data_IF_870079710710
#
_entry.id   IF_870079710710
#
_cell.length_a   1.000
_cell.length_b   1.000
_cell.length_c   1.000
_cell.angle_alpha   90.00
_cell.angle_beta   90.00
_cell.angle_gamma   90.00
#
_symmetry.space_group_name_H-M   'P 1'
#
loop_
_entity.id
_entity.type
_entity.pdbx_description
1 polymer ?
#
# COMPACT_ATOMS: atom_id res chain seq x y z
N UNK A 1 53.72 -24.75 9.86
CA UNK A 1 52.93 -23.86 8.61
C UNK A 1 51.35 -24.72 8.91
N UNK A 2 50.94 -24.21 10.29
CA UNK A 2 49.89 -23.20 10.63
C UNK A 2 48.51 -23.37 10.35
N UNK A 3 47.40 -24.20 11.05
CA UNK A 3 45.92 -24.05 10.78
C UNK A 3 45.86 -23.17 10.68
N UNK A 4 46.24 -22.00 11.48
CA UNK A 4 45.53 -20.78 11.22
C UNK A 4 45.79 -19.81 10.33
N UNK A 5 46.40 -20.77 9.02
CA UNK A 5 46.24 -20.33 7.87
C UNK A 5 45.14 -20.26 6.97
N UNK A 6 45.00 -21.60 7.04
CA UNK A 6 43.74 -22.48 6.97
C UNK A 6 42.39 -21.98 7.04
N UNK A 7 42.23 -21.41 8.33
CA UNK A 7 41.48 -21.07 9.27
C UNK A 7 40.83 -19.54 8.09
N UNK A 8 41.81 -18.83 8.05
CA UNK A 8 41.82 -17.47 7.29
C UNK A 8 41.45 -17.51 6.07
N UNK A 9 41.83 -18.73 5.42
CA UNK A 9 41.44 -18.34 4.01
C UNK A 9 40.19 -19.05 3.99
N UNK A 10 39.49 -20.01 4.82
CA UNK A 10 38.40 -20.10 5.06
C UNK A 10 37.28 -19.24 5.55
N UNK A 11 37.36 -18.25 6.42
CA UNK A 11 36.84 -17.49 6.67
C UNK A 11 36.59 -16.12 5.33
N UNK A 12 37.94 -15.99 4.37
CA UNK A 12 38.31 -15.27 3.81
C UNK A 12 37.26 -15.32 2.15
N UNK A 13 36.92 -17.02 2.16
CA UNK A 13 35.98 -17.93 1.33
C UNK A 13 34.40 -18.00 1.47
N UNK A 14 34.27 -17.24 3.11
CA UNK A 14 32.69 -17.08 3.83
C UNK A 14 32.41 -16.02 2.78
N UNK A 15 32.00 -16.03 1.35
CA UNK A 15 30.75 -14.39 0.58
C UNK A 15 29.80 -15.12 1.61
N UNK A 16 29.45 -13.87 3.01
CA UNK A 16 28.14 -13.81 3.38
C UNK A 16 27.25 -13.42 2.37
N UNK A 17 25.93 -14.19 2.03
CA UNK A 17 25.29 -13.56 1.07
C UNK A 17 24.83 -11.93 1.47
N UNK A 18 24.82 -11.29 0.49
CA UNK A 18 24.28 -9.76 0.90
C UNK A 18 22.86 -9.83 0.56
N UNK A 19 22.58 -10.45 -0.52
CA UNK A 19 21.20 -10.50 -0.66
C UNK A 19 20.52 -11.56 -0.66
N UNK A 20 19.43 -12.14 -0.57
CA UNK A 20 18.23 -13.50 -0.39
C UNK A 20 17.10 -13.46 -1.23
N UNK A 21 16.52 -14.22 -1.01
CA UNK A 21 14.92 -14.16 -1.34
C UNK A 21 13.90 -14.78 -0.92
N UNK A 22 13.04 -13.77 -0.98
CA UNK A 22 11.90 -14.45 0.49
C UNK A 22 10.31 -14.73 -0.83
N UNK A 23 10.12 -16.00 -1.08
CA UNK A 23 8.91 -16.01 -1.69
C UNK A 23 7.86 -16.47 -0.40
N UNK A 24 6.60 -15.80 -1.36
CA UNK A 24 5.49 -15.34 -0.35
C UNK A 24 4.09 -15.52 -0.95
N UNK A 25 3.00 -15.67 -0.57
CA UNK A 25 1.65 -15.84 -0.77
C UNK A 25 1.14 -14.28 -1.08
N UNK A 26 0.76 -14.17 -2.89
CA UNK A 26 0.58 -13.12 -3.15
C UNK A 26 -0.82 -12.30 -2.17
N UNK A 27 -2.17 -13.38 -2.10
CA UNK A 27 -3.19 -13.00 -1.85
C UNK A 27 -3.10 -12.34 -0.58
N UNK A 28 -2.35 -13.26 0.28
CA UNK A 28 -2.06 -13.08 1.62
C UNK A 28 -0.88 -12.08 2.65
N UNK A 29 0.32 -11.83 1.36
CA UNK A 29 1.55 -11.57 1.64
C UNK A 29 2.19 -12.20 2.71
N UNK A 30 1.81 -13.43 3.02
CA UNK A 30 2.25 -14.50 3.78
C UNK A 30 3.76 -15.07 3.69
N UNK A 31 4.52 -14.86 4.37
CA UNK A 31 5.94 -15.76 3.94
C UNK A 31 5.52 -17.08 3.58
N UNK A 32 6.32 -17.92 2.20
CA UNK A 32 5.71 -19.12 1.99
C UNK A 32 7.33 -20.04 2.51
N UNK A 33 8.51 -19.02 2.00
CA UNK A 33 10.37 -19.38 2.05
C UNK A 33 10.70 -18.66 2.39
N UNK A 34 12.45 -18.50 3.30
CA UNK A 34 13.14 -17.50 2.76
C UNK A 34 14.13 -18.21 2.59
N UNK A 35 14.88 -17.85 1.70
CA UNK A 35 16.45 -18.51 1.08
C UNK A 35 16.87 -18.52 0.00
N UNK A 36 17.13 -19.37 -0.97
CA UNK A 36 17.42 -19.81 -2.13
C UNK A 36 16.06 -19.43 -3.19
N UNK A 37 16.53 -18.56 -4.20
CA UNK A 37 15.48 -18.42 -5.14
C UNK A 37 15.07 -19.97 -5.86
N UNK A 38 13.64 -19.94 -5.38
CA UNK A 38 12.72 -21.31 -5.68
C UNK A 38 12.97 -21.80 -7.43
N UNK A 39 12.68 -23.27 -7.56
CA UNK A 39 12.24 -22.95 -9.29
C UNK A 39 10.48 -23.02 -9.11
N UNK A 40 9.70 -22.67 -8.40
CA UNK A 40 8.17 -22.53 -8.76
C UNK A 40 7.45 -20.91 -9.00
N UNK A 41 6.66 -21.22 -10.03
CA UNK A 41 6.03 -19.89 -10.28
C UNK A 41 5.30 -19.18 -9.65
N UNK A 42 5.56 -19.01 -7.61
CA UNK A 42 5.03 -18.27 -7.06
C UNK A 42 6.28 -16.81 -6.74
N UNK A 43 5.27 -16.02 -6.44
CA UNK A 43 6.04 -14.48 -6.06
C UNK A 43 6.98 -14.34 -4.94
N UNK A 44 8.32 -13.22 -5.60
CA UNK A 44 9.80 -13.55 -4.54
C UNK A 44 9.99 -12.07 -4.93
N UNK A 45 10.74 -11.48 -3.55
CA UNK A 45 11.31 -10.44 -3.88
C UNK A 45 12.82 -10.94 -2.99
N UNK A 46 13.32 -9.83 -3.44
CA UNK A 46 15.02 -9.65 -3.21
C UNK A 46 15.40 -8.89 -2.16
N UNK A 47 15.78 -9.46 -1.45
CA UNK A 47 15.81 -9.06 0.63
C UNK A 47 17.31 -8.70 0.70
N UNK A 48 17.71 -7.72 1.82
CA UNK A 48 18.81 -7.84 2.49
C UNK A 48 19.00 -9.32 3.31
N UNK A 49 20.02 -10.04 2.88
CA UNK A 49 20.25 -11.36 3.97
C UNK A 49 20.57 -10.89 5.73
N UNK A 50 20.86 -9.60 6.01
CA UNK A 50 20.56 -9.48 7.35
C UNK A 50 19.14 -9.09 7.86
N UNK A 51 18.11 -8.58 7.15
CA UNK A 51 16.52 -8.51 7.42
C UNK A 51 16.20 -9.77 8.05
N UNK A 52 16.53 -11.25 7.66
CA UNK A 52 16.38 -12.11 7.48
C UNK A 52 16.72 -13.05 8.86
N UNK A 53 17.86 -12.24 9.11
CA UNK A 53 18.74 -13.33 10.22
C UNK A 53 17.86 -13.71 11.60
N UNK A 54 16.87 -12.72 12.17
CA UNK A 54 15.66 -12.98 12.92
C UNK A 54 15.09 -14.33 12.96
N UNK A 55 15.02 -14.36 11.78
CA UNK A 55 13.99 -15.48 11.21
C UNK A 55 15.06 -16.70 10.82
N UNK A 56 16.45 -16.90 9.97
CA UNK A 56 17.05 -18.19 10.31
C UNK A 56 17.90 -18.23 11.37
N UNK A 57 18.13 -17.41 12.24
CA UNK A 57 18.18 -18.08 13.56
C UNK A 57 17.28 -18.58 14.53
N UNK A 58 15.66 -18.54 13.88
CA UNK A 58 14.61 -18.82 14.96
C UNK A 58 14.44 -18.23 16.07
N UNK A 59 14.67 -16.84 15.76
CA UNK A 59 14.53 -15.77 17.31
C UNK A 59 13.29 -15.57 16.79
N UNK A 60 12.89 -15.38 15.77
CA UNK A 60 11.43 -14.83 15.35
C UNK A 60 11.29 -15.66 14.19
N UNK A 61 9.33 -15.90 14.04
CA UNK A 61 8.93 -16.84 12.86
C UNK A 61 8.42 -16.14 12.11
N UNK A 62 8.50 -16.92 10.92
CA UNK A 62 7.93 -16.07 9.45
C UNK A 62 6.79 -15.24 9.69
N UNK A 63 5.91 -15.88 10.09
CA UNK A 63 4.46 -15.04 10.51
C UNK A 63 4.16 -13.92 11.21
N UNK A 64 5.80 -13.60 11.99
CA UNK A 64 5.94 -12.04 12.02
C UNK A 64 6.43 -11.38 11.80
N UNK A 65 6.59 -11.87 10.47
CA UNK A 65 6.82 -10.84 9.10
C UNK A 65 5.66 -11.13 8.24
N UNK A 66 6.15 -10.17 7.25
CA UNK A 66 4.51 -10.05 6.18
C UNK A 66 5.47 -9.13 5.13
N UNK A 67 5.13 -9.78 3.57
CA UNK A 67 5.53 -9.32 2.69
C UNK A 67 4.11 -8.12 2.32
N UNK A 68 4.84 -6.79 2.49
CA UNK A 68 3.86 -5.69 1.69
C UNK A 68 4.11 -5.15 0.43
N UNK A 69 3.29 -4.46 0.19
CA UNK A 69 3.65 -3.52 -1.27
C UNK A 69 3.73 -2.07 -0.46
N UNK A 70 4.97 -1.17 -0.69
CA UNK A 70 4.84 0.25 -0.26
C UNK A 70 4.29 0.68 -0.90
N UNK A 71 3.77 1.37 -1.31
CA UNK A 71 2.87 2.22 -2.24
C UNK A 71 3.77 3.68 -2.37
N UNK A 72 4.49 3.90 -1.52
CA UNK A 72 5.29 5.28 -1.75
C UNK A 72 6.62 4.82 -2.67
N UNK A 73 7.31 3.71 -2.32
CA UNK A 73 8.52 3.00 -2.94
C UNK A 73 8.04 2.22 -4.15
N UNK A 74 6.75 1.84 -4.58
CA UNK A 74 6.17 1.14 -5.76
C UNK A 74 6.96 -0.16 -5.72
N UNK A 75 7.23 -0.32 -4.79
CA UNK A 75 8.00 -2.05 -4.45
C UNK A 75 7.46 -2.98 -3.61
N UNK A 76 7.46 -3.72 -3.95
CA UNK A 76 7.21 -5.18 -2.53
C UNK A 76 8.50 -5.27 -1.36
N UNK A 77 7.99 -4.83 -0.18
CA UNK A 77 8.80 -5.00 0.87
C UNK A 77 8.45 -5.92 1.83
N UNK A 78 9.55 -6.34 2.54
CA UNK A 78 9.74 -7.18 3.71
C UNK A 78 9.40 -6.24 5.04
N UNK A 79 8.16 -6.71 5.93
CA UNK A 79 8.32 -5.70 6.98
C UNK A 79 7.48 -6.89 8.32
N UNK A 80 8.16 -6.34 9.50
CA UNK A 80 7.55 -7.09 10.73
C UNK A 80 6.11 -6.59 11.00
N UNK A 81 5.25 -7.56 11.34
CA UNK A 81 3.97 -7.45 11.76
C UNK A 81 3.65 -6.50 12.70
N UNK A 82 4.67 -5.88 13.53
CA UNK A 82 4.54 -5.04 14.65
C UNK A 82 4.60 -3.40 14.12
N UNK A 83 5.52 -3.35 13.04
CA UNK A 83 5.88 -1.94 12.07
C UNK A 83 4.74 -1.88 11.60
N UNK A 84 4.39 -2.69 10.70
CA UNK A 84 2.92 -2.45 10.03
C UNK A 84 1.45 -1.97 11.03
N UNK A 85 1.53 -2.51 12.44
CA UNK A 85 0.05 -1.76 13.59
C UNK A 85 0.74 -0.36 13.43
N UNK A 86 1.98 -0.13 13.61
CA UNK A 86 2.81 1.31 14.28
C UNK A 86 3.09 2.40 12.91
N UNK A 87 3.30 1.69 11.83
CA UNK A 87 3.23 3.27 10.40
C UNK A 87 1.95 3.64 10.43
N UNK A 88 0.86 3.33 10.62
CA UNK A 88 -0.20 4.09 10.55
C UNK A 88 -0.24 5.01 11.67
N UNK A 89 0.62 5.22 12.01
CA UNK A 89 0.76 6.30 13.27
C UNK A 89 1.36 7.53 13.14
N UNK A 90 1.92 7.82 11.30
CA UNK A 90 2.12 9.02 11.17
C UNK A 90 0.69 9.59 10.69
N UNK A 91 0.45 10.44 11.65
CA UNK A 91 -1.01 11.03 11.55
C UNK A 91 -0.71 11.97 10.22
N UNK A 92 0.03 12.29 9.70
CA UNK A 92 0.34 13.57 8.73
C UNK A 92 -0.05 12.41 7.31
N UNK A 93 0.09 11.16 7.31
CA UNK A 93 0.17 10.21 6.39
C UNK A 93 -1.75 9.37 6.53
N UNK A 94 -1.82 9.48 7.94
CA UNK A 94 -3.49 9.28 8.19
C UNK A 94 -4.10 9.70 8.06
N UNK A 95 -4.12 11.25 7.84
CA UNK A 95 -5.11 12.19 7.61
C UNK A 95 -4.82 13.17 6.63
N UNK A 96 -4.79 12.49 5.23
CA UNK A 96 -4.38 13.64 4.15
C UNK A 96 -5.66 14.34 3.54
N UNK A 97 -5.56 15.69 3.62
CA UNK A 97 -6.96 16.48 3.11
C UNK A 97 -6.90 16.04 1.43
N UNK A 98 -7.77 16.03 1.07
CA UNK A 98 -7.76 15.85 -0.55
C UNK A 98 -7.88 17.00 -0.75
N UNK A 99 -7.16 17.67 -2.16
CA UNK A 99 -6.88 19.27 -2.58
C UNK A 99 -8.26 18.86 -3.26
N UNK A 100 -8.39 20.18 -3.55
CA UNK A 100 -9.80 20.36 -4.77
C UNK A 100 -8.94 21.22 -6.16
N UNK A 101 -7.84 21.73 -5.73
CA UNK A 101 -7.37 21.93 -7.35
C UNK A 101 -6.32 21.92 -7.19
N UNK A 102 -5.65 20.74 -8.22
CA UNK A 102 -4.31 20.47 -8.42
C UNK A 102 -4.32 19.98 -9.79
N UNK A 103 -3.23 20.21 -10.54
CA UNK A 103 -2.96 20.85 -12.02
C UNK A 103 -2.73 19.46 -12.60
N UNK A 104 -3.47 18.60 -13.88
CA UNK A 104 -2.70 17.41 -14.24
C UNK A 104 -3.30 16.62 -14.21
N UNK A 105 -3.44 14.92 -14.46
CA UNK A 105 -3.77 13.91 -14.00
C UNK A 105 -2.97 13.56 -12.88
N UNK A 106 -4.47 12.98 -12.08
CA UNK A 106 -4.23 12.74 -10.62
C UNK A 106 -4.23 11.36 -10.41
N UNK A 107 -3.23 10.58 -9.35
CA UNK A 107 -3.73 8.95 -9.33
C UNK A 107 -4.94 8.80 -9.05
N UNK A 108 -5.53 9.35 -8.11
CA UNK A 108 -6.87 9.09 -8.02
C UNK A 108 -7.44 10.15 -8.02
N UNK A 109 -8.94 10.66 -8.43
CA UNK A 109 -9.87 11.60 -8.52
C UNK A 109 -10.96 11.38 -7.62
N UNK A 110 -10.97 11.98 -6.81
CA UNK A 110 -13.11 11.32 -5.89
C UNK A 110 -13.94 12.74 -6.66
N UNK A 111 -15.08 12.17 -7.33
CA UNK A 111 -16.05 12.80 -7.70
C UNK A 111 -17.47 13.27 -6.85
N UNK A 112 -17.66 14.29 -6.24
CA UNK A 112 -18.91 14.98 -5.54
C UNK A 112 -19.82 14.97 -6.77
N UNK A 113 -20.58 13.92 -7.32
CA UNK A 113 -21.38 14.46 -8.49
C UNK A 113 -23.02 14.50 -8.07
N UNK A 114 -23.29 15.42 -7.86
CA UNK A 114 -24.66 15.96 -7.34
C UNK A 114 -25.64 15.65 -8.36
N UNK A 115 -25.43 15.84 -9.58
CA UNK A 115 -26.38 15.53 -10.68
C UNK A 115 -26.95 13.57 -10.71
N UNK A 116 -26.18 13.51 -10.63
CA UNK A 116 -26.20 11.41 -10.42
C UNK A 116 -26.28 11.12 -9.32
N UNK A 117 -26.07 12.24 -7.92
CA UNK A 117 -26.34 11.82 -6.88
C UNK A 117 -25.44 10.59 -6.27
N UNK A 118 -24.32 11.11 -6.68
CA UNK A 118 -23.41 9.76 -6.08
C UNK A 118 -21.98 10.47 -5.85
N UNK A 119 -21.15 9.88 -5.24
CA UNK A 119 -19.66 9.85 -4.96
C UNK A 119 -19.02 8.86 -6.28
N UNK A 120 -18.25 9.36 -6.76
CA UNK A 120 -17.45 8.35 -7.64
C UNK A 120 -15.68 8.56 -7.71
N UNK A 121 -15.10 7.23 -7.38
CA UNK A 121 -13.75 7.52 -7.26
C UNK A 121 -13.24 7.05 -8.91
N UNK A 122 -12.32 7.51 -9.65
CA UNK A 122 -11.92 7.23 -10.85
C UNK A 122 -10.21 7.18 -10.19
N UNK A 123 -9.38 5.99 -11.18
CA UNK A 123 -8.53 5.76 -11.28
C UNK A 123 -7.47 6.23 -12.43
N UNK A 124 -6.39 6.86 -11.99
CA UNK A 124 -5.51 7.26 -13.23
C UNK A 124 -5.37 5.67 -14.33
N UNK A 125 -5.02 5.63 -15.43
CA UNK A 125 -4.41 4.94 -15.83
C UNK A 125 -3.31 4.37 -15.67
N UNK A 126 -2.07 5.82 -15.37
CA UNK A 126 -0.78 5.28 -15.16
C UNK A 126 -0.58 4.41 -13.90
N UNK A 127 -1.84 5.12 -12.80
CA UNK A 127 -2.00 4.13 -11.41
C UNK A 127 -2.28 2.72 -12.08
N UNK A 128 -3.18 2.33 -12.78
CA UNK A 128 -3.61 0.99 -12.98
C UNK A 128 -2.62 0.57 -13.62
N UNK A 129 -2.11 0.64 -14.57
CA UNK A 129 -0.72 0.18 -15.41
C UNK A 129 0.12 -0.18 -14.72
N UNK A 130 0.25 0.70 -13.58
CA UNK A 130 1.72 0.66 -12.33
C UNK A 130 1.23 -1.18 -11.78
N UNK A 131 0.02 -0.22 -11.25
CA UNK A 131 -0.64 -1.62 -10.43
C UNK A 131 -0.69 -3.11 -10.93
N UNK A 132 -0.90 -3.25 -12.54
CA UNK A 132 -1.14 -4.57 -13.50
C UNK A 132 0.31 -4.99 -13.23
N UNK A 133 1.32 -3.83 -13.67
CA UNK A 133 2.64 -4.54 -14.27
C UNK A 133 3.64 -5.15 -13.07
N UNK A 134 3.36 -4.81 -11.89
CA UNK A 134 4.09 -5.50 -10.35
C UNK A 134 3.38 -6.46 -9.88
N UNK A 135 2.54 -7.43 -10.50
CA UNK A 135 1.62 -8.61 -9.63
C UNK A 135 0.65 -8.21 -8.74
N UNK A 136 0.50 -7.26 -8.26
CA UNK A 136 0.43 -6.46 -6.94
C UNK A 136 -0.54 -7.33 -6.16
N UNK A 137 -0.72 -8.08 -5.94
CA UNK A 137 -1.68 -8.70 -4.65
C UNK A 137 -2.05 -8.10 -3.37
N UNK A 138 -2.61 -6.85 -3.87
CA UNK A 138 -2.79 -6.01 -2.24
C UNK A 138 -3.86 -6.29 -1.64
N UNK A 139 -4.30 -6.92 -0.56
CA UNK A 139 -5.31 -6.88 0.06
C UNK A 139 -5.34 -6.00 1.10
N UNK A 140 -4.99 -5.12 0.79
CA UNK A 140 -5.33 -3.49 1.37
C UNK A 140 -6.81 -2.68 1.11
N UNK A 141 -7.29 -2.15 2.23
CA UNK A 141 -8.15 -1.30 1.97
C UNK A 141 -7.75 0.83 2.30
N UNK A 142 -8.18 1.04 1.18
CA UNK A 142 -7.93 2.60 1.19
C UNK A 142 -9.83 3.12 1.62
N UNK A 143 -9.57 3.88 2.88
CA UNK A 143 -10.36 4.43 3.35
C UNK A 143 -11.14 6.13 2.86
N UNK A 144 -11.85 7.00 2.44
CA UNK A 144 -11.93 7.99 2.16
C UNK A 144 -12.98 8.46 3.30
N UNK A 145 -12.71 9.53 4.13
CA UNK A 145 -13.52 10.33 5.34
C UNK A 145 -14.43 11.24 4.51
N UNK A 146 -15.50 11.72 4.39
CA UNK A 146 -16.18 12.72 3.99
C UNK A 146 -16.69 13.44 5.38
N UNK A 147 -16.46 14.85 5.51
CA UNK A 147 -16.34 15.55 6.43
C UNK A 147 -16.76 16.56 6.65
N UNK A 148 -16.99 17.63 7.55
CA UNK A 148 -17.36 18.69 7.40
C UNK A 148 -16.61 19.47 6.98
N UNK A 149 -16.75 20.81 6.17
CA UNK A 149 -15.52 21.74 5.61
C UNK A 149 -14.24 22.13 7.07
N UNK A 150 -13.47 21.44 6.54
CA UNK A 150 -12.15 21.68 7.15
C UNK A 150 -11.86 20.94 8.50
N UNK A 151 -12.57 20.05 8.95
CA UNK A 151 -13.16 19.84 10.53
C UNK A 151 -13.10 18.74 10.28
N UNK A 152 -11.71 17.54 10.24
CA UNK A 152 -11.69 16.30 10.08
C UNK A 152 -12.39 15.36 11.66
N UNK A 153 -12.67 16.33 13.02
CA UNK A 153 -13.61 15.57 14.23
C UNK A 153 -14.81 15.27 13.95
N UNK A 154 -15.55 15.95 12.32
CA UNK A 154 -17.31 15.85 12.76
C UNK A 154 -17.29 14.83 11.12
N UNK A 155 -17.26 13.20 11.48
CA UNK A 155 -17.31 12.45 10.16
C UNK A 155 -18.57 12.77 9.47
N UNK A 156 -19.06 13.04 8.19
CA UNK A 156 -20.60 12.58 7.75
C UNK A 156 -20.80 11.39 7.18
N UNK A 157 -19.47 10.53 6.21
CA UNK A 157 -19.34 9.66 5.54
C UNK A 157 -18.35 8.95 5.87
N UNK A 158 -18.23 8.00 4.97
CA UNK A 158 -16.89 7.07 5.01
C UNK A 158 -17.12 6.20 3.73
N UNK A 159 -16.05 6.19 2.68
CA UNK A 159 -16.14 5.32 2.01
C UNK A 159 -14.88 4.32 1.50
N UNK A 160 -15.12 3.02 1.69
CA UNK A 160 -14.16 2.16 1.47
C UNK A 160 -14.30 1.14 0.09
N UNK A 161 -12.52 1.18 -0.84
CA UNK A 161 -12.17 0.69 -2.09
C UNK A 161 -11.04 -0.29 -1.69
N UNK A 162 -10.90 -1.13 -2.21
CA UNK A 162 -10.25 -2.07 -2.00
C UNK A 162 -9.17 -1.95 -2.88
N UNK A 163 -8.12 -2.89 -3.04
CA UNK A 163 -6.55 -1.64 -3.87
C UNK A 163 -6.79 -2.84 -5.21
N UNK A 164 -6.80 -4.13 -4.84
CA UNK A 164 -7.40 -5.30 -5.77
C UNK A 164 -8.80 -4.50 -6.41
N UNK A 165 -9.47 -3.84 -6.15
CA UNK A 165 -10.60 -3.39 -6.99
C UNK A 165 -10.00 -2.46 -8.17
N UNK A 166 -9.30 -1.41 -8.49
CA UNK A 166 -8.43 -0.68 -8.60
C UNK A 166 -7.76 -0.75 -9.95
N UNK A 167 -7.81 -2.09 -9.66
CA UNK A 167 -6.81 -2.83 -10.59
C UNK A 167 -7.71 -3.44 -12.25
N UNK A 168 -8.97 -3.91 -11.62
CA UNK A 168 -10.33 -4.31 -12.44
C UNK A 168 -11.34 -3.28 -13.05
N UNK A 169 -11.70 -2.06 -12.07
CA UNK A 169 -12.56 -1.28 -12.67
C UNK A 169 -11.40 0.09 -12.68
N UNK A 170 -11.93 0.87 -13.61
CA UNK A 170 -11.37 2.57 -13.55
C UNK A 170 -12.16 3.39 -12.93
N UNK A 171 -13.69 3.01 -12.48
CA UNK A 171 -14.62 3.81 -12.00
C UNK A 171 -15.02 3.03 -10.72
N UNK A 172 -15.67 3.85 -9.85
CA UNK A 172 -16.50 3.39 -8.69
C UNK A 172 -17.55 3.91 -8.24
N UNK A 173 -18.24 3.43 -8.48
CA UNK A 173 -19.90 5.01 -7.92
C UNK A 173 -20.19 4.07 -6.51
N UNK A 174 -20.39 5.59 -5.66
CA UNK A 174 -21.08 4.69 -4.52
C UNK A 174 -22.14 6.11 -4.22
N UNK A 175 -23.31 5.85 -4.63
CA UNK A 175 -25.04 6.57 -4.38
C UNK A 175 -24.81 7.24 -2.89
N UNK A 176 -25.35 8.19 -3.34
CA UNK A 176 -26.01 8.85 -1.91
C UNK A 176 -26.48 8.28 -1.05
N UNK A 177 -26.62 8.30 0.13
CA UNK A 177 -27.29 7.71 1.13
C UNK A 177 -27.60 8.37 2.61
N UNK A 178 -27.03 9.47 2.65
CA UNK A 178 -27.09 10.65 3.91
C UNK A 178 -27.46 11.55 3.63
N UNK A 179 -28.61 12.54 4.39
CA UNK A 179 -29.52 14.01 3.86
C UNK A 179 -28.42 15.09 3.55
N UNK A 180 -27.20 15.04 4.01
CA UNK A 180 -26.32 15.84 4.00
C UNK A 180 -25.85 15.92 2.65
N UNK A 181 -25.85 14.99 1.84
CA UNK A 181 -25.28 14.91 0.18
C UNK A 181 -26.19 15.43 -0.63
N UNK A 182 -27.47 15.35 -0.36
CA UNK A 182 -28.35 15.68 -0.96
C UNK A 182 -28.70 17.50 -0.98
N UNK A 183 -28.15 18.13 -0.02
CA UNK A 183 -28.02 19.56 0.18
C UNK A 183 -27.10 20.30 -0.63
N UNK A 184 -26.12 19.43 -1.26
CA UNK A 184 -24.86 20.57 -1.90
C UNK A 184 -24.20 21.38 -0.70
N UNK A 185 -23.82 20.59 0.48
CA UNK A 185 -23.04 21.14 0.99
C UNK A 185 -21.77 21.26 0.61
N UNK A 186 -20.77 21.85 0.94
CA UNK A 186 -19.01 21.88 1.11
C UNK A 186 -18.87 20.88 1.76
N UNK A 187 -17.84 20.00 1.87
CA UNK A 187 -17.35 19.31 2.60
C UNK A 187 -15.58 18.84 2.24
N UNK A 188 -15.22 18.42 3.34
CA UNK A 188 -13.71 18.24 2.80
C UNK A 188 -13.40 16.99 3.20
N UNK A 189 -12.69 15.73 1.98
CA UNK A 189 -12.11 14.77 1.75
C UNK A 189 -10.69 14.13 2.19
N UNK A 190 -11.00 13.46 3.49
CA UNK A 190 -9.59 13.04 3.90
C UNK A 190 -9.53 11.76 3.38
N UNK A 191 -7.73 11.11 3.87
CA UNK A 191 -7.60 9.78 3.15
C UNK A 191 -6.29 9.47 3.80
N UNK A 192 -6.02 8.37 4.01
CA UNK A 192 -4.17 8.10 4.17
C UNK A 192 -3.64 8.12 2.91
N UNK A 193 -2.43 8.94 3.38
CA UNK A 193 -1.69 8.95 1.89
C UNK A 193 -0.95 7.72 1.24
N UNK A 194 -1.90 6.91 0.65
CA UNK A 194 -1.35 6.06 0.02
C UNK A 194 -0.68 6.47 -1.68
N UNK A 195 -0.93 7.24 -2.37
CA UNK A 195 -0.43 7.37 -3.94
C UNK A 195 0.17 9.31 -3.16
N UNK A 196 0.68 9.44 -4.91
CA UNK A 196 1.62 10.30 -4.88
C UNK A 196 0.05 11.50 -4.81
N UNK A 197 -0.61 11.69 -5.53
CA UNK A 197 -1.59 12.53 -6.07
C UNK A 197 -3.04 12.05 -6.22
N UNK A 198 -3.82 13.13 -5.54
CA UNK A 198 -5.03 12.77 -5.22
C UNK A 198 -5.88 14.42 -5.89
N UNK A 199 -7.38 14.42 -5.85
CA UNK A 199 -8.12 14.97 -5.74
C UNK A 199 -9.47 15.14 -5.95
N UNK A 200 -9.69 16.41 -5.45
CA UNK A 200 -11.88 16.04 -4.77
C UNK A 200 -12.02 17.65 -6.12
N UNK A 201 -13.09 17.11 -6.88
CA UNK A 201 -13.72 17.49 -7.36
C UNK A 201 -15.22 17.48 -7.42
N UNK A 202 -15.92 18.63 -7.53
CA UNK A 202 -17.51 18.88 -7.47
C UNK A 202 -18.25 19.02 -8.46
N UNK A 203 -19.18 18.22 -8.78
CA UNK A 203 -20.00 18.41 -10.20
C UNK A 203 -21.17 19.28 -9.91
N UNK A 204 -21.66 19.93 -10.58
CA UNK A 204 -22.99 20.95 -10.07
C UNK A 204 -23.84 20.60 -11.03
N UNK A 205 -23.40 20.68 -12.57
CA UNK A 205 -23.77 21.42 -13.50
C UNK A 205 -23.63 20.17 -14.76
#
# INVERSE_FOLDING_TARGET
MSEASTFLDMIQSLQVPTKTFVEFDTDTGELIRVGKKGNDDNSYIEVDANSITEIMSGTKTMNEYKVVFDIGLKEYTLRERGDLETENDHVYNTLYEVPMFVDGDCDLTIFQDNIKQSWTIKVSKSLREFLNSEAVNINSNIFFSITAKYDPNILLRSLRLSVNDLIKTDEFNFPFESKFEFKNNVVSVYTAKYFETYKHEVINE
#
